data_IF_166545420931
#
_entry.id   IF_166545420931
#
_cell.length_a   1.000
_cell.length_b   1.000
_cell.length_c   1.000
_cell.angle_alpha   90.00
_cell.angle_beta   90.00
_cell.angle_gamma   90.00
#
_symmetry.space_group_name_H-M   'P 1'
#
loop_
_entity.id
_entity.type
_entity.pdbx_description
1 polymer ?
#
# COMPACT_ATOMS: atom_id res chain seq x y z
N UNK A 1 13.23 51.28 -4.82
CA UNK A 1 13.66 50.12 -3.68
C UNK A 1 12.43 49.64 -3.84
N UNK A 2 11.71 48.89 -4.52
CA UNK A 2 10.41 48.30 -4.80
C UNK A 2 10.71 47.14 -3.19
N UNK A 3 9.72 47.16 -2.57
CA UNK A 3 9.68 46.35 -1.51
C UNK A 3 9.25 44.91 -2.05
N UNK A 4 9.20 44.07 -2.08
CA UNK A 4 8.20 42.60 -2.71
C UNK A 4 7.27 42.43 -1.43
N UNK A 5 6.05 42.22 -1.69
CA UNK A 5 5.03 41.93 -1.45
C UNK A 5 4.97 40.19 -0.51
N UNK A 6 4.55 40.62 0.83
CA UNK A 6 4.46 38.73 1.45
C UNK A 6 3.28 37.92 0.86
N UNK A 7 3.60 36.92 0.17
CA UNK A 7 3.13 36.17 -0.61
C UNK A 7 2.26 35.59 0.66
N UNK A 8 1.02 35.02 -0.13
CA UNK A 8 -0.11 34.67 1.12
C UNK A 8 0.10 32.85 1.39
N UNK A 9 0.04 32.82 2.86
CA UNK A 9 0.50 31.56 3.23
C UNK A 9 -0.50 30.41 3.05
N UNK A 10 0.16 29.82 2.24
CA UNK A 10 -0.16 28.17 2.10
C UNK A 10 -1.39 27.72 3.07
N UNK A 11 -2.46 27.80 2.65
CA UNK A 11 -3.73 27.23 3.54
C UNK A 11 -3.67 26.07 3.53
N UNK A 12 -2.82 25.48 4.95
CA UNK A 12 -2.72 23.65 4.86
C UNK A 12 -4.34 23.23 4.61
N UNK A 13 -4.18 22.23 3.43
CA UNK A 13 -5.68 21.87 3.10
C UNK A 13 -6.19 21.25 4.33
N UNK A 14 -7.61 21.58 4.01
CA UNK A 14 -9.01 21.28 5.33
C UNK A 14 -8.99 19.60 5.11
N UNK A 15 -8.76 18.82 6.29
CA UNK A 15 -9.48 17.76 6.16
C UNK A 15 -10.41 16.96 5.04
N UNK A 16 -11.37 17.59 4.52
CA UNK A 16 -12.37 17.53 4.13
C UNK A 16 -11.75 17.22 2.48
N UNK A 17 -11.15 18.24 2.00
CA UNK A 17 -10.47 18.21 0.69
C UNK A 17 -9.85 17.28 0.05
N UNK A 18 -8.89 16.55 1.23
CA UNK A 18 -8.39 15.37 1.68
C UNK A 18 -8.88 14.03 1.31
N UNK A 19 -10.22 14.64 1.64
CA UNK A 19 -10.95 13.16 1.50
C UNK A 19 -12.01 12.97 0.98
N UNK A 20 -12.06 14.33 -0.01
CA UNK A 20 -12.70 14.16 -1.08
C UNK A 20 -12.15 13.88 -2.22
N UNK A 21 -10.64 13.90 -2.27
CA UNK A 21 -9.75 13.12 -3.16
C UNK A 21 -9.42 11.88 -3.48
N UNK A 22 -9.60 11.09 -2.43
CA UNK A 22 -9.04 10.10 -1.61
C UNK A 22 -9.70 8.99 -3.09
N UNK A 23 -8.81 8.05 -3.27
CA UNK A 23 -9.58 7.06 -4.39
C UNK A 23 -10.49 5.85 -3.36
N UNK A 24 -11.57 5.13 -3.94
CA UNK A 24 -12.23 4.20 -2.92
C UNK A 24 -11.16 3.86 -1.84
N UNK A 25 -10.37 3.06 -1.94
CA UNK A 25 -9.15 2.12 -1.79
C UNK A 25 -8.56 2.79 -0.24
N UNK A 26 -7.93 3.82 -0.85
CA UNK A 26 -7.54 5.17 0.65
C UNK A 26 -8.81 5.65 1.39
N UNK A 27 -9.86 5.59 0.82
CA UNK A 27 -10.74 5.68 2.00
C UNK A 27 -11.09 5.10 2.86
N UNK A 28 -11.40 3.84 2.46
CA UNK A 28 -11.43 2.25 3.19
C UNK A 28 -10.40 2.31 4.59
N UNK A 29 -8.99 2.89 3.59
CA UNK A 29 -7.90 2.50 4.73
C UNK A 29 -7.96 3.92 5.71
N UNK A 30 -8.72 5.06 5.29
CA UNK A 30 -8.87 6.01 6.01
C UNK A 30 -10.18 5.48 7.51
N UNK A 31 -11.08 5.20 6.73
CA UNK A 31 -12.40 4.47 7.55
C UNK A 31 -11.75 3.63 8.41
N UNK A 32 -10.69 2.50 8.36
CA UNK A 32 -10.51 1.24 8.70
C UNK A 32 -9.58 2.57 9.95
N UNK A 33 -8.33 2.96 9.57
CA UNK A 33 -7.95 3.88 10.87
C UNK A 33 -8.50 4.25 11.50
N UNK A 34 -10.06 5.51 11.43
CA UNK A 34 -10.69 6.06 12.32
C UNK A 34 -11.32 4.74 12.89
N UNK A 35 -12.08 3.72 12.63
CA UNK A 35 -12.36 2.85 13.39
C UNK A 35 -11.68 2.34 14.71
N UNK A 36 -10.54 1.65 14.26
CA UNK A 36 -9.62 1.77 15.00
C UNK A 36 -8.95 3.05 16.46
N UNK A 37 -9.10 3.70 15.50
CA UNK A 37 -8.75 5.05 16.73
C UNK A 37 -9.78 5.35 17.89
N UNK A 38 -11.30 5.40 16.90
CA UNK A 38 -12.59 5.16 18.10
C UNK A 38 -12.41 3.62 18.80
N UNK A 39 -11.92 2.82 18.71
CA UNK A 39 -12.09 1.04 19.47
C UNK A 39 -11.00 1.81 20.33
N UNK A 40 -9.59 2.36 20.21
CA UNK A 40 -8.46 2.61 20.99
C UNK A 40 -9.17 3.54 21.77
N UNK A 41 -10.32 4.57 22.01
CA UNK A 41 -10.61 5.83 22.35
C UNK A 41 -9.44 6.79 21.89
N UNK A 42 -9.15 6.67 20.92
CA UNK A 42 -7.84 8.12 20.70
C UNK A 42 -8.89 9.21 19.75
N UNK A 43 -8.26 10.21 20.77
CA UNK A 43 -8.84 11.42 19.81
C UNK A 43 -8.51 11.76 18.34
N UNK A 44 -7.65 11.05 18.23
CA UNK A 44 -6.78 11.76 16.71
C UNK A 44 -6.37 9.76 15.66
N UNK A 45 -7.16 10.06 15.12
CA UNK A 45 -6.38 9.12 13.63
C UNK A 45 -4.75 9.52 13.78
N UNK A 46 -3.69 8.78 14.37
CA UNK A 46 -2.63 9.14 13.74
C UNK A 46 -2.28 8.17 12.51
N UNK A 47 -0.08 8.74 12.20
CA UNK A 47 0.14 7.98 10.81
C UNK A 47 0.33 6.27 11.18
N UNK A 48 0.29 5.69 12.78
CA UNK A 48 0.31 4.45 13.14
C UNK A 48 -1.10 3.95 12.65
N UNK A 49 -2.27 4.34 12.95
CA UNK A 49 -3.38 4.08 12.97
C UNK A 49 -3.78 4.02 11.10
N UNK A 50 -2.81 4.72 9.97
CA UNK A 50 -3.05 4.41 8.60
C UNK A 50 -2.54 3.03 7.78
N UNK A 51 -0.89 3.38 8.96
CA UNK A 51 0.29 2.59 8.40
C UNK A 51 -0.45 0.65 9.27
N UNK A 52 -1.44 0.96 9.90
CA UNK A 52 -2.03 0.14 10.44
C UNK A 52 -2.98 -0.87 9.72
N UNK A 53 -4.45 0.12 8.58
CA UNK A 53 -5.33 0.01 7.82
C UNK A 53 -4.47 -0.20 6.62
N UNK A 54 -3.47 0.53 6.11
CA UNK A 54 -2.59 0.02 4.90
C UNK A 54 -2.40 -1.60 4.54
N UNK A 55 -1.47 -1.53 5.32
CA UNK A 55 -0.94 -2.90 5.72
C UNK A 55 -2.28 -3.94 5.80
N UNK A 56 -3.04 -4.16 6.38
CA UNK A 56 -4.10 -5.30 6.65
C UNK A 56 -4.83 -4.98 5.00
N UNK A 57 -5.08 -3.66 4.58
CA UNK A 57 -6.13 -3.92 3.38
C UNK A 57 -4.97 -3.95 1.67
N UNK A 58 -3.67 -3.93 1.62
CA UNK A 58 -3.43 -3.59 0.61
C UNK A 58 -1.81 -4.67 0.70
N UNK A 59 -1.93 -5.49 -0.49
CA UNK A 59 -0.53 -6.80 -0.90
C UNK A 59 0.26 -5.70 -1.94
N UNK A 60 0.25 -5.30 -2.40
CA UNK A 60 1.31 -4.19 -2.65
C UNK A 60 2.40 -3.53 -1.63
N UNK A 61 1.54 -3.08 -0.66
CA UNK A 61 1.81 -2.62 0.49
C UNK A 61 2.65 -3.33 1.25
N UNK A 62 2.29 -4.18 1.24
CA UNK A 62 3.14 -5.74 2.02
C UNK A 62 4.30 -6.10 1.22
N UNK A 63 3.72 -6.68 0.15
CA UNK A 63 5.44 -6.30 -1.35
C UNK A 63 6.34 -6.05 -1.02
N UNK A 64 6.06 -4.45 -0.30
CA UNK A 64 7.24 -3.43 -0.92
C UNK A 64 8.23 -4.01 0.49
N UNK A 65 7.79 -4.70 1.69
CA UNK A 65 8.89 -5.39 2.77
C UNK A 65 9.29 -6.23 1.94
N UNK A 66 11.08 -6.69 2.66
CA UNK A 66 12.13 -7.45 2.30
C UNK A 66 11.07 -9.19 2.93
N UNK A 67 10.28 -9.30 3.12
CA UNK A 67 10.20 -10.70 3.50
C UNK A 67 8.58 -10.87 4.65
N UNK A 68 8.20 -11.49 4.36
CA UNK A 68 6.96 -12.30 5.85
C UNK A 68 6.67 -11.77 6.86
N UNK A 69 8.52 -12.43 7.65
CA UNK A 69 8.62 -12.05 8.90
C UNK A 69 8.84 -10.97 9.19
N UNK A 70 9.23 -9.98 8.47
CA UNK A 70 9.59 -8.32 8.34
C UNK A 70 8.19 -7.55 8.55
N UNK A 71 6.84 -8.36 7.85
CA UNK A 71 5.47 -7.78 7.46
C UNK A 71 5.13 -8.60 9.28
N UNK A 72 5.19 -9.73 9.37
CA UNK A 72 4.75 -10.00 10.94
C UNK A 72 4.94 -9.17 11.91
N UNK A 73 6.05 -8.98 11.85
CA UNK A 73 6.60 -8.04 12.99
C UNK A 73 6.17 -6.63 12.74
N UNK A 74 5.98 -6.14 12.01
CA UNK A 74 5.44 -4.63 11.81
C UNK A 74 4.02 -4.71 12.20
N UNK A 75 3.19 -6.11 11.91
CA UNK A 75 2.03 -6.19 12.17
C UNK A 75 2.03 -6.77 13.82
N UNK A 76 2.63 -7.29 14.60
CA UNK A 76 2.88 -7.08 15.53
C UNK A 76 3.23 -5.96 16.33
N UNK A 77 3.69 -5.11 16.59
CA UNK A 77 4.33 -4.06 16.78
C UNK A 77 2.52 -2.79 17.04
N UNK A 78 2.07 -3.48 15.91
CA UNK A 78 1.33 -2.77 15.15
C UNK A 78 -0.35 -3.15 16.58
N UNK A 79 -0.76 -4.11 16.40
CA UNK A 79 -1.69 -4.82 17.49
C UNK A 79 -1.34 -4.79 18.45
N UNK A 80 -0.08 -4.86 19.16
CA UNK A 80 0.28 -4.77 20.28
C UNK A 80 0.07 -3.33 21.30
N UNK A 81 0.22 -2.14 20.34
CA UNK A 81 -0.56 -0.86 20.63
C UNK A 81 -1.93 -0.38 20.81
N UNK A 82 -2.53 -1.28 19.89
CA UNK A 82 -4.26 -1.73 20.06
C UNK A 82 -4.80 -2.28 20.85
N UNK A 83 -4.43 -2.41 21.63
CA UNK A 83 -4.68 -3.60 22.46
C UNK A 83 -4.53 -3.32 24.42
N UNK A 84 -4.25 -2.50 24.68
CA UNK A 84 -4.30 -2.05 26.26
C UNK A 84 -3.17 -2.51 26.73
N UNK A 85 -2.47 -2.94 26.50
CA UNK A 85 -1.49 -3.84 27.71
C UNK A 85 0.18 -2.91 27.54
N UNK A 86 -0.13 -1.92 27.91
CA UNK A 86 1.37 -1.13 28.46
C UNK A 86 2.67 -0.88 27.37
N UNK A 87 2.31 -0.86 26.18
CA UNK A 87 3.08 0.43 25.21
C UNK A 87 2.52 1.71 25.64
N UNK A 88 2.15 2.18 26.42
CA UNK A 88 2.05 3.58 26.95
C UNK A 88 2.67 4.62 25.99
N UNK A 89 2.53 4.80 25.00
CA UNK A 89 3.34 6.23 24.37
C UNK A 89 3.32 6.99 24.88
N UNK A 90 2.79 7.24 26.50
CA UNK A 90 3.07 8.38 26.98
C UNK A 90 4.26 9.44 26.98
N UNK A 91 4.42 10.16 26.00
CA UNK A 91 5.51 10.80 25.50
C UNK A 91 4.87 11.82 23.87
N UNK A 92 4.59 12.96 23.64
CA UNK A 92 3.86 13.21 22.36
C UNK A 92 2.54 12.52 21.31
N UNK A 93 1.59 13.10 22.46
CA UNK A 93 0.46 13.40 21.45
C UNK A 93 1.46 14.31 20.24
N UNK A 94 0.96 13.79 19.14
CA UNK A 94 1.28 14.59 18.00
C UNK A 94 0.93 16.05 18.05
N UNK A 95 1.50 17.08 18.58
CA UNK A 95 0.43 17.86 19.41
C UNK A 95 -0.74 18.66 18.54
N UNK A 96 -1.88 19.09 19.00
CA UNK A 96 -2.65 19.15 18.29
C UNK A 96 -3.52 20.02 19.23
N UNK A 97 -3.22 21.22 18.53
CA UNK A 97 -4.63 22.68 18.77
C UNK A 97 -5.87 22.19 18.99
N UNK A 98 -6.54 22.10 19.73
CA UNK A 98 -7.73 21.24 20.53
C UNK A 98 -9.16 22.40 19.85
N UNK A 99 -10.02 21.62 19.35
CA UNK A 99 -11.37 21.96 18.80
C UNK A 99 -12.13 20.67 18.37
N UNK A 100 -13.63 21.23 18.50
CA UNK A 100 -14.52 20.60 19.54
C UNK A 100 -14.99 18.48 19.57
N UNK A 101 -16.37 18.63 20.34
CA UNK A 101 -16.10 16.67 20.32
C UNK A 101 -16.97 16.68 19.18
N UNK A 102 -16.47 15.77 18.40
CA UNK A 102 -16.37 15.22 17.03
C UNK A 102 -16.52 13.99 17.07
N UNK A 103 -17.94 13.09 16.63
CA UNK A 103 -18.34 11.78 17.01
C UNK A 103 -17.62 10.98 16.01
N UNK A 104 -16.41 11.40 15.87
CA UNK A 104 -15.17 10.59 14.85
C UNK A 104 -13.88 11.15 15.41
N UNK A 105 -12.84 10.40 15.43
CA UNK A 105 -11.52 11.31 15.82
C UNK A 105 -10.96 12.13 14.15
N UNK A 106 -9.89 13.41 15.29
CA UNK A 106 -9.44 14.41 14.17
C UNK A 106 -8.18 13.75 13.47
N UNK A 107 -7.90 14.34 12.66
CA UNK A 107 -6.83 14.26 12.07
C UNK A 107 -5.60 14.80 13.22
N UNK A 108 -4.54 13.95 13.19
CA UNK A 108 -3.16 14.25 13.17
C UNK A 108 -2.49 15.47 12.40
N UNK A 109 -1.85 16.15 12.83
CA UNK A 109 -1.00 16.77 12.14
C UNK A 109 -0.20 16.17 11.07
N UNK A 110 0.88 15.41 11.46
CA UNK A 110 1.62 14.21 10.73
C UNK A 110 0.88 13.34 9.90
N UNK A 111 -0.35 13.08 10.14
CA UNK A 111 -0.81 12.27 8.85
C UNK A 111 -1.73 12.96 8.23
N UNK A 112 -2.06 14.30 8.19
CA UNK A 112 -2.30 15.27 7.17
C UNK A 112 -0.78 15.76 6.32
N UNK A 113 0.15 15.92 7.16
CA UNK A 113 1.29 16.14 6.50
C UNK A 113 1.84 14.77 5.47
N UNK A 114 1.37 13.55 6.08
CA UNK A 114 1.47 12.15 5.16
C UNK A 114 0.64 11.99 4.20
N UNK A 115 -0.56 12.42 4.13
CA UNK A 115 -1.43 12.63 3.34
C UNK A 115 -1.64 13.60 1.81
N UNK A 116 -0.71 14.81 2.76
CA UNK A 116 -0.53 15.82 1.25
C UNK A 116 0.82 15.36 0.45
N UNK A 117 1.90 14.50 1.16
CA UNK A 117 2.93 14.09 0.59
C UNK A 117 2.72 13.34 -0.49
N UNK A 118 1.74 12.12 0.28
CA UNK A 118 1.27 10.78 -1.09
C UNK A 118 0.35 11.86 -1.98
N UNK A 119 -0.28 12.52 -2.19
CA UNK A 119 -1.16 13.48 -2.83
C UNK A 119 0.26 13.76 -4.04
N UNK A 120 1.30 14.58 -3.45
CA UNK A 120 2.19 15.63 -3.88
C UNK A 120 3.17 14.41 -4.74
N UNK A 121 3.05 12.85 -4.40
CA UNK A 121 4.06 11.99 -4.99
C UNK A 121 3.04 11.50 -6.23
N UNK A 122 2.11 11.10 -6.33
CA UNK A 122 1.05 10.73 -7.22
C UNK A 122 1.01 11.52 -8.08
N UNK A 123 0.85 13.09 -7.74
CA UNK A 123 0.44 14.31 -9.11
C UNK A 123 2.34 14.11 -9.57
N UNK A 124 2.89 14.01 -9.35
CA UNK A 124 4.23 13.64 -9.93
C UNK A 124 4.46 12.79 -11.38
N UNK A 125 3.56 11.80 -10.55
CA UNK A 125 3.68 10.60 -11.40
C UNK A 125 2.53 11.07 -12.49
N UNK A 126 2.51 12.29 -13.70
CA UNK A 126 1.71 12.27 -14.42
C UNK A 126 -0.35 12.53 -14.75
N UNK A 127 -0.67 12.81 -13.41
CA UNK A 127 -1.75 12.55 -13.19
C UNK A 127 -2.23 11.18 -12.32
N UNK A 128 -1.19 10.59 -11.61
CA UNK A 128 -1.48 9.17 -11.07
C UNK A 128 -2.39 9.17 -9.95
N UNK A 129 -3.83 8.66 -9.72
CA UNK A 129 -3.86 8.23 -8.64
C UNK A 129 -3.01 7.82 -7.47
N UNK A 130 -3.30 8.56 -6.20
CA UNK A 130 -3.01 8.05 -4.92
C UNK A 130 -3.25 6.49 -5.10
N UNK A 131 -2.03 6.05 -4.33
CA UNK A 131 -1.90 4.49 -4.17
C UNK A 131 -1.57 4.15 -2.93
N UNK A 132 -1.75 3.08 -2.49
CA UNK A 132 -1.42 2.32 -0.83
C UNK A 132 0.15 2.57 -0.80
N UNK A 133 0.78 2.73 -2.07
CA UNK A 133 2.92 2.51 -2.05
C UNK A 133 3.16 4.30 -1.66
N UNK A 134 2.11 4.86 -2.29
CA UNK A 134 2.44 6.56 -2.28
C UNK A 134 2.13 6.96 -1.08
N UNK A 135 1.31 6.18 -0.17
CA UNK A 135 0.99 6.60 1.26
C UNK A 135 2.06 6.05 2.11
N UNK A 136 2.16 4.77 1.99
CA UNK A 136 3.48 3.87 2.66
C UNK A 136 4.49 4.90 2.85
N UNK A 137 5.04 5.26 1.57
CA UNK A 137 5.95 6.03 1.18
C UNK A 137 6.52 7.48 2.13
N UNK A 138 5.08 7.94 2.01
CA UNK A 138 4.34 9.19 2.67
C UNK A 138 4.83 9.25 4.36
N UNK A 139 4.59 7.88 4.73
CA UNK A 139 4.37 7.43 6.16
C UNK A 139 5.49 7.31 6.68
N UNK A 140 7.15 6.92 5.46
CA UNK A 140 8.31 6.86 6.09
C UNK A 140 9.18 8.26 6.16
N UNK A 141 8.57 9.07 5.62
CA UNK A 141 9.44 10.73 5.49
C UNK A 141 9.63 11.23 6.50
N UNK A 142 8.61 11.23 7.44
CA UNK A 142 9.13 11.94 9.05
C UNK A 142 9.69 11.16 10.09
N UNK A 143 10.78 11.10 9.91
CA UNK A 143 11.77 10.37 11.28
C UNK A 143 10.65 10.61 12.52
N UNK A 144 10.54 10.94 13.34
CA UNK A 144 9.56 11.55 14.50
C UNK A 144 8.16 11.01 14.66
N UNK A 145 7.41 10.85 12.93
CA UNK A 145 6.33 10.51 13.29
C UNK A 145 5.82 8.75 14.09
N UNK A 146 4.86 8.64 13.84
CA UNK A 146 4.42 7.04 14.89
C UNK A 146 4.55 5.46 14.17
N UNK A 147 4.42 5.91 12.92
CA UNK A 147 4.61 5.47 11.75
C UNK A 147 6.11 4.43 11.33
N UNK A 148 6.66 5.45 11.24
CA UNK A 148 8.35 5.20 11.49
C UNK A 148 8.80 4.19 13.00
N UNK A 149 7.90 5.60 13.64
CA UNK A 149 9.18 4.58 14.89
C UNK A 149 8.72 3.13 14.77
N UNK A 150 7.44 2.88 14.98
CA UNK A 150 7.14 1.22 14.41
C UNK A 150 8.00 1.09 13.59
N UNK A 151 7.87 0.95 12.36
CA UNK A 151 8.60 0.52 11.22
C UNK A 151 10.17 0.27 11.93
N UNK A 152 10.92 1.41 12.53
CA UNK A 152 12.25 1.13 13.04
C UNK A 152 12.14 -0.40 14.24
N UNK A 153 11.01 -0.18 15.45
CA UNK A 153 11.08 -1.36 16.36
C UNK A 153 11.05 -2.64 15.49
N UNK A 154 9.94 -2.51 14.33
CA UNK A 154 9.90 -4.05 13.50
C UNK A 154 11.63 -4.06 13.12
N UNK A 155 12.32 -3.48 12.80
CA UNK A 155 13.71 -3.48 12.26
C UNK A 155 13.53 -3.49 10.83
N UNK A 156 12.58 -2.47 10.40
CA UNK A 156 12.45 -1.94 9.19
C UNK A 156 13.60 -0.51 8.70
N UNK A 157 13.96 -0.34 8.21
CA UNK A 157 15.05 0.63 7.80
C UNK A 157 14.00 1.62 6.61
N UNK A 158 13.32 3.23 7.46
CA UNK A 158 12.35 3.47 6.33
C UNK A 158 12.73 4.27 4.99
N UNK A 159 14.35 4.85 5.16
CA UNK A 159 15.35 4.93 3.72
C UNK A 159 15.40 4.07 2.68
N UNK A 160 15.69 2.94 3.21
CA UNK A 160 15.34 1.57 2.58
C UNK A 160 14.02 1.54 1.82
N UNK A 161 13.07 1.30 2.70
CA UNK A 161 11.88 1.11 2.34
C UNK A 161 10.90 2.63 1.39
N UNK A 162 11.79 3.34 1.49
CA UNK A 162 11.28 4.38 0.37
C UNK A 162 11.68 4.28 -0.84
N UNK A 163 13.14 4.06 -1.02
CA UNK A 163 14.07 3.34 -2.36
C UNK A 163 12.97 2.92 -2.98
N UNK A 164 12.57 1.34 -2.36
CA UNK A 164 11.29 0.09 -3.02
C UNK A 164 10.40 0.80 -3.43
N UNK A 165 10.20 1.53 -2.28
CA UNK A 165 8.78 2.27 -2.86
C UNK A 165 8.99 3.36 -3.98
N UNK A 166 10.24 3.82 -4.79
CA UNK A 166 10.40 4.62 -5.95
C UNK A 166 10.87 3.26 -7.26
N UNK A 167 11.15 2.27 -6.54
CA UNK A 167 11.23 1.78 -7.86
C UNK A 167 9.65 1.30 -8.38
N UNK A 168 9.50 1.02 -9.81
CA UNK A 168 8.32 0.43 -10.33
C UNK A 168 8.23 -0.75 -9.78
N UNK A 169 6.73 -1.32 -9.65
CA UNK A 169 6.73 -2.43 -8.70
C UNK A 169 6.87 -4.01 -10.22
N UNK A 170 8.13 -4.40 -9.80
CA UNK A 170 8.33 -5.09 -10.73
C UNK A 170 7.10 -5.63 -11.72
N UNK A 171 6.82 -5.71 -13.14
CA UNK A 171 6.59 -7.03 -13.21
C UNK A 171 7.70 -7.71 -13.25
N UNK A 172 6.48 -9.31 -12.85
CA UNK A 172 7.52 -10.32 -12.56
C UNK A 172 8.41 -10.72 -13.72
N UNK A 173 9.79 -11.27 -13.69
CA UNK A 173 10.61 -11.90 -14.60
C UNK A 173 9.98 -13.26 -15.74
N UNK A 174 9.09 -12.64 -16.07
CA UNK A 174 7.99 -12.94 -17.17
C UNK A 174 7.83 -12.15 -18.78
N UNK A 175 8.79 -11.85 -19.64
CA UNK A 175 8.82 -12.57 -20.98
C UNK A 175 10.82 -12.70 -21.65
N UNK A 176 11.32 -13.54 -21.35
CA UNK A 176 12.17 -13.66 -22.23
C UNK A 176 11.50 -13.44 -23.85
N UNK A 177 12.22 -12.38 -24.64
CA UNK A 177 12.16 -12.49 -26.06
C UNK A 177 11.86 -13.72 -26.79
N UNK A 178 11.20 -14.38 -27.72
CA UNK A 178 11.12 -15.61 -28.25
C UNK A 178 11.81 -15.43 -29.28
N UNK A 179 13.17 -16.11 -28.90
CA UNK A 179 14.05 -15.92 -30.26
C UNK A 179 13.29 -16.84 -31.60
N UNK A 180 13.29 -16.27 -32.67
CA UNK A 180 12.65 -16.83 -33.99
C UNK A 180 13.45 -18.19 -34.35
N UNK A 181 13.23 -19.11 -34.13
CA UNK A 181 13.60 -20.94 -34.57
C UNK A 181 13.14 -20.63 -36.29
N UNK A 182 14.33 -20.26 -36.70
CA UNK A 182 14.54 -20.82 -38.26
C UNK A 182 14.38 -22.07 -38.73
N UNK A 183 13.63 -22.65 -39.92
CA UNK A 183 13.69 -23.22 -41.11
C UNK A 183 14.65 -24.03 -40.61
N UNK A 184 14.25 -25.93 -40.86
CA UNK A 184 14.08 -26.74 -41.78
C UNK A 184 15.08 -27.94 -41.36
N UNK A 185 14.94 -29.11 -42.16
CA UNK A 185 13.81 -29.26 -43.31
C UNK A 185 13.35 -30.21 -43.35
N UNK A 186 12.69 -30.47 -44.23
CA UNK A 186 12.65 -31.62 -45.41
C UNK A 186 11.45 -33.14 -45.34
N UNK A 187 10.20 -33.39 -45.52
CA UNK A 187 9.89 -34.60 -46.76
C UNK A 187 8.81 -34.52 -47.13
N UNK A 188 8.15 -33.96 -48.47
CA UNK A 188 6.68 -34.73 -48.85
C UNK A 188 6.97 -35.54 -49.84
N UNK A 189 6.92 -36.77 -49.53
CA UNK A 189 6.45 -37.78 -50.32
C UNK A 189 5.56 -38.74 -49.65
N UNK A 190 4.39 -38.49 -51.07
CA UNK A 190 3.11 -39.12 -50.57
C UNK A 190 3.45 -40.64 -51.66
N UNK A 191 1.89 -41.28 -51.30
CA UNK A 191 1.68 -42.38 -50.48
C UNK A 191 1.65 -43.66 -51.05
N UNK A 192 1.24 -44.95 -49.88
CA UNK A 192 0.94 -46.05 -50.57
C UNK A 192 0.50 -46.52 -48.55
N UNK A 193 -0.76 -46.96 -48.55
CA UNK A 193 -2.16 -48.09 -49.49
C UNK A 193 -1.82 -49.00 -48.05
N UNK A 194 -3.36 -49.35 -48.23
CA UNK A 194 -3.10 -50.72 -47.40
C UNK A 194 -3.95 -50.20 -46.14
N UNK A 195 -5.28 -50.93 -45.42
CA UNK A 195 -6.26 -51.32 -46.25
C UNK A 195 -7.14 -52.26 -44.66
N UNK A 196 -8.27 -52.08 -44.51
CA UNK A 196 -9.19 -52.98 -43.79
C UNK A 196 -9.05 -52.78 -42.22
N UNK A 197 -9.86 -53.05 -41.47
CA UNK A 197 -11.80 -52.74 -41.84
C UNK A 197 -12.19 -53.00 -40.41
N UNK A 198 -13.50 -52.04 -40.12
CA UNK A 198 -14.38 -52.20 -38.99
C UNK A 198 -14.55 -53.73 -39.02
N UNK A 199 -15.37 -53.82 -37.86
CA UNK A 199 -16.29 -53.53 -37.18
C UNK A 199 -16.38 -53.47 -35.44
N UNK A 200 -17.35 -53.22 -35.10
CA UNK A 200 -18.59 -52.91 -34.16
C UNK A 200 -18.26 -54.11 -32.94
N UNK A 201 -18.37 -53.94 -32.00
CA UNK A 201 -18.84 -54.65 -30.84
C UNK A 201 -19.16 -54.18 -29.32
N UNK A 202 -20.08 -53.46 -28.95
CA UNK A 202 -20.77 -53.09 -27.88
C UNK A 202 -21.14 -54.04 -26.89
N UNK A 203 -21.88 -53.53 -25.78
CA UNK A 203 -20.89 -54.00 -24.17
C UNK A 203 -21.90 -55.03 -23.39
N UNK A 204 -21.57 -55.51 -22.41
CA UNK A 204 -21.93 -56.11 -21.14
C UNK A 204 -21.03 -56.95 -20.08
N UNK A 205 -20.84 -56.50 -18.70
CA UNK A 205 -22.07 -56.57 -17.82
C UNK A 205 -20.89 -56.24 -16.69
N UNK A 206 -21.62 -56.13 -15.49
CA UNK A 206 -21.54 -55.62 -14.26
C UNK A 206 -21.85 -56.57 -13.58
N UNK A 207 -21.02 -56.71 -12.42
CA UNK A 207 -21.43 -58.21 -11.41
C UNK A 207 -21.45 -57.71 -10.27
#
# INVERSE_FOLDING_TARGET
>A
MHSPTPGAPHQAPVPADIEARLTAELASVVAGARRRALRDGDRQLDTAHLLHSLMESDPEVRAAFEDGPQVARVLGYLVQRSIGYGLRWQGSVEDSGAVPLMTQPGWSPSALTAMEYAMRRAGARSGGRVTGRDLLAALAVDPECRAVQVLRHAGVDAATLTERLGEPSGAGPGASPAEPSGYGPTQGREPFGHGWADPAGEPSRQA
#
